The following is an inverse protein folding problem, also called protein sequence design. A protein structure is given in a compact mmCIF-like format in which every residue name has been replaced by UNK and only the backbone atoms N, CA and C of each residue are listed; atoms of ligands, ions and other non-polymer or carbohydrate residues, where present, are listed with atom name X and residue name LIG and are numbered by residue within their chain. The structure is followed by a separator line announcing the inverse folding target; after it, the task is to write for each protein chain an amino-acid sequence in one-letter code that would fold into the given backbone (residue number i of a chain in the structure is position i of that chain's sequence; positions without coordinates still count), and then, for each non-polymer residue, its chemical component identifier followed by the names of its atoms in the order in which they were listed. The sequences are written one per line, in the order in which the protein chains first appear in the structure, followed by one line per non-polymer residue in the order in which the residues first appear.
data_IF_513680512665
#
_entry.id   IF_513680512665
#
_cell.length_a   1.000
_cell.length_b   1.000
_cell.length_c   1.000
_cell.angle_alpha   90.00
_cell.angle_beta   90.00
_cell.angle_gamma   90.00
#
_symmetry.space_group_name_H-M   'P 1'
#
loop_
_entity.id
_entity.type
_entity.pdbx_description
1 polymer ?
2 non-polymer ?
3 non-polymer ?
4 non-polymer ?
5 water ?
#
# COMPACT_ATOMS: atom_id res chain seq x y z
N UNK A 4 -20.50 1.80 -11.69
CA UNK A 4 -19.11 1.69 -12.09
C UNK A 4 -19.05 0.76 -13.32
N UNK A 5 -18.73 1.34 -14.47
CA UNK A 5 -18.88 0.61 -15.73
C UNK A 5 -17.83 -0.49 -15.88
N UNK A 6 -16.56 -0.17 -15.62
CA UNK A 6 -15.50 -1.16 -15.76
C UNK A 6 -15.75 -2.35 -14.84
N UNK A 7 -16.33 -2.10 -13.67
CA UNK A 7 -16.58 -3.20 -12.75
C UNK A 7 -17.73 -4.04 -13.27
N UNK A 8 -18.75 -3.38 -13.83
CA UNK A 8 -19.90 -4.10 -14.35
C UNK A 8 -19.48 -5.06 -15.46
N UNK A 9 -18.50 -4.66 -16.28
CA UNK A 9 -18.02 -5.53 -17.35
C UNK A 9 -17.25 -6.70 -16.77
N UNK A 10 -16.59 -6.52 -15.63
CA UNK A 10 -15.87 -7.61 -15.00
C UNK A 10 -16.86 -8.61 -14.38
N UNK A 11 -17.93 -8.12 -13.76
CA UNK A 11 -18.99 -9.01 -13.28
C UNK A 11 -19.53 -9.84 -14.43
N UNK A 12 -19.79 -9.21 -15.56
CA UNK A 12 -20.32 -9.95 -16.70
C UNK A 12 -19.31 -10.98 -17.19
N UNK A 13 -18.02 -10.63 -17.19
CA UNK A 13 -16.98 -11.56 -17.59
C UNK A 13 -16.92 -12.75 -16.64
N UNK A 14 -17.07 -12.51 -15.34
CA UNK A 14 -17.03 -13.62 -14.39
C UNK A 14 -18.20 -14.58 -14.64
N UNK A 15 -19.40 -14.04 -14.84
CA UNK A 15 -20.59 -14.89 -14.99
C UNK A 15 -20.55 -15.65 -16.31
N UNK A 16 -20.02 -15.01 -17.35
CA UNK A 16 -19.75 -15.65 -18.64
C UNK A 16 -18.86 -16.87 -18.48
N UNK A 17 -17.98 -16.90 -17.48
CA UNK A 17 -17.18 -18.09 -17.22
C UNK A 17 -17.76 -18.92 -16.13
N UNK A 18 -19.05 -18.74 -15.82
CA UNK A 18 -19.68 -19.66 -14.91
C UNK A 18 -19.45 -19.38 -13.46
N UNK A 19 -19.00 -18.18 -13.09
CA UNK A 19 -18.80 -17.86 -11.69
C UNK A 19 -20.04 -17.16 -11.15
N UNK A 20 -20.69 -17.79 -10.20
CA UNK A 20 -21.86 -17.34 -9.48
C UNK A 20 -21.45 -16.50 -8.28
N UNK A 21 -22.22 -15.47 -7.95
CA UNK A 21 -21.99 -14.71 -6.72
C UNK A 21 -22.43 -15.47 -5.47
N UNK A 22 -21.81 -15.09 -4.35
CA UNK A 22 -22.07 -15.59 -3.03
C UNK A 22 -22.47 -14.44 -2.11
N UNK A 23 -23.42 -14.70 -1.23
CA UNK A 23 -23.91 -13.71 -0.28
C UNK A 23 -23.29 -13.94 1.09
N UNK A 24 -22.86 -12.84 1.71
CA UNK A 24 -22.29 -12.89 3.05
C UNK A 24 -23.02 -11.92 3.93
N UNK A 25 -22.90 -12.14 5.24
CA UNK A 25 -23.55 -11.32 6.23
C UNK A 25 -22.53 -10.73 7.16
N UNK A 26 -22.93 -9.63 7.79
CA UNK A 26 -22.07 -8.93 8.72
C UNK A 26 -21.40 -9.92 9.65
N UNK A 27 -20.09 -9.74 9.81
CA UNK A 27 -19.19 -10.43 10.73
C UNK A 27 -18.69 -11.73 10.15
N UNK A 28 -19.19 -12.17 9.02
CA UNK A 28 -18.63 -13.33 8.33
C UNK A 28 -17.32 -13.00 7.67
N UNK A 29 -16.47 -14.03 7.57
CA UNK A 29 -15.21 -13.94 6.86
C UNK A 29 -15.33 -14.49 5.45
N UNK A 30 -15.14 -13.62 4.47
CA UNK A 30 -15.09 -14.07 3.07
C UNK A 30 -13.83 -14.89 2.80
N UNK A 31 -12.69 -14.46 3.31
CA UNK A 31 -11.54 -15.36 3.40
C UNK A 31 -10.88 -15.18 4.74
N UNK A 32 -10.03 -16.14 5.13
CA UNK A 32 -9.46 -16.13 6.46
C UNK A 32 -7.98 -16.47 6.39
N UNK A 33 -7.30 -16.07 7.46
CA UNK A 33 -5.86 -16.15 7.60
C UNK A 33 -5.34 -17.56 7.80
N UNK A 34 -6.21 -18.56 7.97
CA UNK A 34 -5.80 -19.94 8.25
C UNK A 34 -5.97 -20.85 7.05
N UNK A 35 -6.66 -20.41 6.03
CA UNK A 35 -6.95 -21.24 4.90
C UNK A 35 -5.70 -21.44 4.07
N UNK A 36 -5.30 -22.66 3.74
CA UNK A 36 -4.13 -22.82 2.87
C UNK A 36 -4.40 -22.37 1.43
N UNK A 37 -5.67 -22.31 1.01
CA UNK A 37 -6.01 -21.93 -0.35
C UNK A 37 -6.25 -20.42 -0.39
N UNK A 38 -5.66 -19.75 -1.36
CA UNK A 38 -5.87 -18.32 -1.49
C UNK A 38 -6.81 -18.01 -2.63
N UNK A 39 -7.37 -16.79 -2.57
CA UNK A 39 -8.50 -16.41 -3.39
C UNK A 39 -8.37 -15.02 -3.96
N UNK A 40 -9.01 -14.83 -5.10
CA UNK A 40 -9.38 -13.52 -5.61
C UNK A 40 -10.86 -13.29 -5.29
N UNK A 41 -11.15 -12.22 -4.55
CA UNK A 41 -12.50 -11.80 -4.19
C UNK A 41 -12.86 -10.62 -5.08
N UNK A 42 -13.90 -10.76 -5.88
CA UNK A 42 -14.51 -9.60 -6.54
C UNK A 42 -15.69 -9.19 -5.68
N UNK A 43 -15.45 -8.17 -4.87
CA UNK A 43 -16.43 -7.64 -3.95
C UNK A 43 -17.34 -6.78 -4.80
N UNK A 44 -18.55 -7.25 -5.00
CA UNK A 44 -19.43 -6.55 -5.92
C UNK A 44 -20.26 -5.52 -5.18
N UNK A 45 -20.78 -5.87 -4.02
CA UNK A 45 -21.62 -4.96 -3.26
C UNK A 45 -21.39 -5.20 -1.78
N UNK A 46 -21.30 -4.11 -1.03
CA UNK A 46 -21.18 -4.15 0.42
C UNK A 46 -19.84 -3.61 0.88
N UNK A 47 -19.64 -3.66 2.20
CA UNK A 47 -18.48 -3.06 2.83
C UNK A 47 -17.79 -4.12 3.69
N UNK A 48 -16.48 -4.19 3.55
CA UNK A 48 -15.64 -5.17 4.24
C UNK A 48 -14.43 -4.48 4.85
N UNK A 49 -13.76 -5.17 5.77
CA UNK A 49 -12.47 -4.72 6.27
C UNK A 49 -11.51 -5.90 6.27
N UNK A 50 -10.25 -5.57 6.07
CA UNK A 50 -9.16 -6.53 6.17
C UNK A 50 -8.67 -6.50 7.60
N UNK A 51 -8.60 -7.66 8.24
CA UNK A 51 -8.18 -7.70 9.64
C UNK A 51 -7.00 -8.66 9.80
N UNK A 52 -6.23 -8.43 10.86
CA UNK A 52 -5.20 -9.38 11.25
C UNK A 52 -5.24 -9.55 12.76
N UNK A 53 -4.43 -10.48 13.24
CA UNK A 53 -4.36 -10.86 14.64
C UNK A 53 -2.90 -10.97 15.07
N UNK A 54 -2.55 -10.36 16.21
CA UNK A 54 -1.25 -10.56 16.81
C UNK A 54 -1.30 -11.77 17.75
N UNK A 55 -0.11 -12.21 18.20
CA UNK A 55 -0.03 -13.32 19.16
C UNK A 55 -0.97 -13.09 20.34
N UNK A 56 -1.19 -11.82 20.71
CA UNK A 56 -2.09 -11.45 21.79
C UNK A 56 -3.54 -11.88 21.57
N UNK A 57 -3.96 -12.07 20.32
CA UNK A 57 -5.37 -12.16 20.00
C UNK A 57 -6.02 -10.82 19.70
N UNK A 58 -5.23 -9.76 19.57
CA UNK A 58 -5.72 -8.41 19.30
C UNK A 58 -6.09 -8.28 17.83
N UNK A 59 -7.37 -7.96 17.54
CA UNK A 59 -7.83 -7.71 16.18
C UNK A 59 -7.40 -6.33 15.70
N UNK A 60 -6.73 -6.29 14.55
CA UNK A 60 -6.26 -5.07 13.93
C UNK A 60 -7.05 -4.84 12.66
N UNK A 61 -7.64 -3.66 12.50
CA UNK A 61 -8.35 -3.30 11.28
C UNK A 61 -7.34 -2.61 10.36
N UNK A 62 -7.04 -3.22 9.23
CA UNK A 62 -5.97 -2.73 8.38
C UNK A 62 -6.45 -1.88 7.22
N UNK A 63 -7.58 -2.22 6.64
CA UNK A 63 -8.00 -1.61 5.37
C UNK A 63 -9.50 -1.85 5.18
N UNK A 64 -10.17 -0.87 4.59
CA UNK A 64 -11.58 -1.01 4.23
C UNK A 64 -11.72 -1.09 2.71
N UNK A 65 -12.68 -1.89 2.30
CA UNK A 65 -13.00 -2.07 0.90
C UNK A 65 -14.52 -2.03 0.72
N UNK A 66 -14.97 -1.37 -0.33
CA UNK A 66 -16.38 -1.39 -0.70
C UNK A 66 -16.52 -1.94 -2.11
N UNK A 67 -17.68 -2.52 -2.38
CA UNK A 67 -17.94 -3.02 -3.72
C UNK A 67 -18.17 -1.83 -4.64
N UNK A 68 -17.69 -1.82 -5.87
CA UNK A 68 -17.03 -2.94 -6.51
C UNK A 68 -15.52 -2.82 -6.39
N UNK A 69 -14.87 -3.92 -5.99
CA UNK A 69 -13.42 -3.89 -5.86
C UNK A 69 -12.90 -5.32 -5.87
N UNK A 70 -11.59 -5.46 -6.10
CA UNK A 70 -10.90 -6.76 -6.11
C UNK A 70 -9.93 -6.83 -4.94
N UNK A 71 -9.99 -7.93 -4.16
CA UNK A 71 -9.08 -8.17 -3.05
C UNK A 71 -8.48 -9.56 -3.27
N UNK A 72 -7.16 -9.67 -3.27
CA UNK A 72 -6.51 -10.94 -3.57
C UNK A 72 -5.70 -11.36 -2.35
N UNK A 73 -5.99 -12.55 -1.81
CA UNK A 73 -5.33 -12.95 -0.59
C UNK A 73 -4.03 -13.67 -0.86
N UNK A 74 -3.72 -13.96 -2.13
CA UNK A 74 -2.48 -14.61 -2.47
C UNK A 74 -1.87 -13.98 -3.71
N UNK A 75 -0.55 -14.16 -3.84
CA UNK A 75 0.18 -13.63 -4.98
C UNK A 75 -0.27 -14.32 -6.26
N UNK A 76 -0.35 -13.55 -7.36
CA UNK A 76 -0.93 -14.09 -8.57
C UNK A 76 -0.09 -15.23 -9.13
N UNK A 77 1.24 -15.16 -8.96
CA UNK A 77 2.15 -16.12 -9.55
C UNK A 77 2.40 -17.31 -8.65
N UNK A 78 2.80 -17.10 -7.39
CA UNK A 78 3.04 -18.22 -6.49
C UNK A 78 1.75 -18.80 -5.89
N UNK A 79 0.68 -18.02 -5.82
CA UNK A 79 -0.61 -18.44 -5.27
C UNK A 79 -0.57 -18.57 -3.78
N UNK A 80 0.48 -18.08 -3.13
CA UNK A 80 0.65 -18.15 -1.70
C UNK A 80 0.32 -16.80 -1.07
N UNK A 81 0.11 -16.82 0.25
CA UNK A 81 -0.48 -15.72 1.00
C UNK A 81 0.37 -14.46 0.85
N UNK A 82 -0.32 -13.32 0.71
CA UNK A 82 0.34 -12.01 0.80
C UNK A 82 0.42 -11.53 2.26
N UNK A 83 -0.13 -12.29 3.19
CA UNK A 83 -0.17 -11.89 4.59
C UNK A 83 -1.34 -12.57 5.28
N UNK A 84 -1.23 -12.72 6.60
CA UNK A 84 -2.24 -13.43 7.40
C UNK A 84 -3.38 -12.48 7.68
N UNK A 85 -4.30 -12.49 6.74
CA UNK A 85 -5.39 -11.55 6.71
C UNK A 85 -6.73 -12.28 6.65
N UNK A 86 -7.75 -11.61 7.19
CA UNK A 86 -9.12 -12.02 6.99
C UNK A 86 -9.86 -10.89 6.31
N UNK A 87 -10.92 -11.21 5.60
CA UNK A 87 -11.80 -10.21 5.00
C UNK A 87 -13.17 -10.38 5.63
N UNK A 88 -13.54 -9.39 6.44
CA UNK A 88 -14.72 -9.43 7.28
C UNK A 88 -15.75 -8.49 6.72
N UNK A 89 -16.97 -8.97 6.60
CA UNK A 89 -18.09 -8.13 6.17
C UNK A 89 -18.52 -7.24 7.32
N UNK A 90 -18.66 -5.95 7.04
CA UNK A 90 -19.17 -5.03 8.04
C UNK A 90 -20.50 -4.40 7.68
N UNK A 91 -20.91 -4.36 6.41
CA UNK A 91 -22.30 -4.07 6.08
C UNK A 91 -23.18 -5.27 6.44
N UNK A 92 -24.48 -5.00 6.59
CA UNK A 92 -25.46 -6.06 6.87
C UNK A 92 -25.25 -7.26 5.95
N UNK A 93 -25.14 -6.99 4.66
CA UNK A 93 -24.95 -8.02 3.66
C UNK A 93 -23.86 -7.57 2.70
N UNK A 94 -23.26 -8.54 2.04
CA UNK A 94 -22.32 -8.28 0.96
C UNK A 94 -22.45 -9.39 -0.06
N UNK A 95 -22.19 -9.04 -1.31
CA UNK A 95 -22.17 -9.96 -2.43
C UNK A 95 -20.76 -9.98 -2.99
N UNK A 96 -20.19 -11.19 -3.11
CA UNK A 96 -18.86 -11.31 -3.69
C UNK A 96 -18.76 -12.54 -4.57
N UNK A 97 -17.87 -12.44 -5.57
CA UNK A 97 -17.45 -13.58 -6.36
C UNK A 97 -16.11 -14.07 -5.83
N UNK A 98 -16.02 -15.36 -5.58
CA UNK A 98 -14.88 -15.93 -4.86
C UNK A 98 -14.21 -16.92 -5.80
N UNK A 99 -13.00 -16.57 -6.26
CA UNK A 99 -12.31 -17.35 -7.28
C UNK A 99 -10.98 -17.83 -6.76
N UNK A 100 -10.65 -19.09 -6.99
CA UNK A 100 -9.33 -19.58 -6.61
C UNK A 100 -8.26 -18.87 -7.42
N UNK A 101 -7.12 -18.59 -6.77
CA UNK A 101 -6.17 -17.70 -7.41
C UNK A 101 -5.67 -18.30 -8.73
N UNK A 102 -5.50 -19.62 -8.78
CA UNK A 102 -5.00 -20.24 -10.00
C UNK A 102 -5.91 -19.95 -11.20
N UNK A 103 -7.22 -19.80 -10.95
CA UNK A 103 -8.16 -19.51 -12.03
C UNK A 103 -8.18 -18.04 -12.43
N UNK A 104 -8.14 -17.11 -11.48
CA UNK A 104 -8.00 -15.70 -11.87
C UNK A 104 -6.94 -15.54 -12.94
N UNK A 105 -5.80 -16.19 -12.76
CA UNK A 105 -4.71 -16.13 -13.73
C UNK A 105 -5.21 -16.46 -15.14
N UNK A 106 -5.79 -17.65 -15.30
CA UNK A 106 -6.33 -18.05 -16.60
C UNK A 106 -7.22 -16.96 -17.17
N UNK A 107 -8.14 -16.46 -16.37
CA UNK A 107 -9.14 -15.53 -16.87
C UNK A 107 -8.52 -14.21 -17.31
N UNK A 108 -7.67 -13.62 -16.47
CA UNK A 108 -7.02 -12.37 -16.89
C UNK A 108 -6.13 -12.61 -18.11
N UNK A 109 -5.54 -13.81 -18.23
CA UNK A 109 -4.70 -14.18 -19.37
C UNK A 109 -5.40 -14.00 -20.71
N UNK A 110 -6.73 -14.03 -20.73
CA UNK A 110 -7.48 -14.11 -21.97
C UNK A 110 -8.25 -12.85 -22.27
N UNK A 111 -8.07 -11.81 -21.45
CA UNK A 111 -8.78 -10.55 -21.69
C UNK A 111 -8.00 -9.45 -20.97
N UNK A 112 -7.09 -8.82 -21.71
CA UNK A 112 -6.24 -7.81 -21.12
C UNK A 112 -7.03 -6.62 -20.59
N UNK A 113 -8.23 -6.37 -21.12
CA UNK A 113 -9.06 -5.30 -20.58
C UNK A 113 -9.38 -5.56 -19.11
N UNK A 114 -9.71 -6.82 -18.78
CA UNK A 114 -9.98 -7.21 -17.40
C UNK A 114 -8.69 -7.44 -16.62
N UNK A 115 -7.63 -7.85 -17.27
CA UNK A 115 -6.34 -7.78 -16.63
C UNK A 115 -6.08 -6.36 -16.14
N UNK A 116 -6.26 -5.39 -17.04
CA UNK A 116 -5.97 -4.00 -16.72
C UNK A 116 -6.83 -3.51 -15.58
N UNK A 117 -8.10 -3.93 -15.57
CA UNK A 117 -9.01 -3.52 -14.53
C UNK A 117 -8.50 -3.94 -13.17
N UNK A 118 -8.04 -5.19 -13.06
CA UNK A 118 -7.57 -5.71 -11.77
C UNK A 118 -6.23 -5.07 -11.43
N UNK A 119 -5.37 -4.96 -12.42
CA UNK A 119 -4.09 -4.30 -12.22
C UNK A 119 -4.27 -2.90 -11.66
N UNK A 120 -5.15 -2.13 -12.25
CA UNK A 120 -5.45 -0.78 -11.85
C UNK A 120 -5.99 -0.71 -10.42
N UNK A 121 -6.80 -1.68 -10.00
CA UNK A 121 -7.23 -1.70 -8.59
C UNK A 121 -6.07 -1.82 -7.65
N UNK A 122 -5.12 -2.70 -7.94
CA UNK A 122 -3.92 -2.75 -7.11
C UNK A 122 -3.20 -1.40 -7.08
N UNK A 123 -3.06 -0.75 -8.25
CA UNK A 123 -2.40 0.56 -8.26
C UNK A 123 -3.09 1.57 -7.37
N UNK A 124 -4.43 1.57 -7.35
CA UNK A 124 -5.18 2.44 -6.45
C UNK A 124 -4.89 2.15 -5.00
N UNK A 125 -4.77 0.87 -4.61
CA UNK A 125 -4.42 0.50 -3.23
C UNK A 125 -3.05 1.00 -2.84
N UNK A 126 -2.08 0.83 -3.74
CA UNK A 126 -0.71 1.20 -3.45
C UNK A 126 -0.63 2.68 -3.16
N UNK A 127 -1.19 3.50 -4.05
CA UNK A 127 -1.14 4.94 -3.88
C UNK A 127 -2.03 5.40 -2.72
N UNK A 128 -3.13 4.72 -2.47
CA UNK A 128 -3.92 5.00 -1.27
C UNK A 128 -3.08 4.91 0.00
N UNK A 129 -2.33 3.81 0.16
CA UNK A 129 -1.55 3.64 1.38
C UNK A 129 -0.45 4.66 1.49
N UNK A 130 0.18 5.01 0.38
CA UNK A 130 1.19 6.04 0.44
C UNK A 130 0.58 7.41 0.79
N UNK A 131 -0.62 7.70 0.31
CA UNK A 131 -1.23 8.99 0.64
C UNK A 131 -1.59 9.06 2.11
N UNK A 132 -2.09 7.94 2.64
CA UNK A 132 -2.42 7.84 4.04
C UNK A 132 -1.19 8.04 4.88
N UNK A 133 -0.11 7.39 4.49
CA UNK A 133 1.15 7.56 5.19
C UNK A 133 1.59 9.02 5.17
N UNK A 134 1.47 9.66 4.02
CA UNK A 134 1.89 11.04 3.92
C UNK A 134 1.05 11.94 4.81
N UNK A 135 -0.28 11.76 4.80
CA UNK A 135 -1.14 12.59 5.61
C UNK A 135 -0.90 12.34 7.09
N UNK A 136 -0.66 11.08 7.47
CA UNK A 136 -0.29 10.81 8.86
C UNK A 136 1.05 11.43 9.22
N UNK A 137 2.04 11.31 8.34
CA UNK A 137 3.33 11.94 8.58
C UNK A 137 3.15 13.42 8.89
N UNK A 138 2.33 14.11 8.09
CA UNK A 138 2.17 15.54 8.26
C UNK A 138 1.30 15.86 9.48
N UNK A 139 0.12 15.23 9.62
CA UNK A 139 -0.89 15.67 10.58
C UNK A 139 -1.26 14.64 11.63
N UNK A 140 -0.58 13.51 11.69
CA UNK A 140 -0.91 12.54 12.72
C UNK A 140 -2.29 11.94 12.55
N UNK A 141 -2.84 11.47 13.68
CA UNK A 141 -4.10 10.74 13.64
C UNK A 141 -5.24 11.62 13.14
N UNK A 142 -5.10 12.93 13.31
CA UNK A 142 -6.08 13.88 12.81
C UNK A 142 -6.09 13.85 11.28
N UNK A 143 -4.92 13.76 10.65
CA UNK A 143 -4.87 13.54 9.21
C UNK A 143 -5.50 12.23 8.78
N UNK A 144 -5.22 11.16 9.52
CA UNK A 144 -5.84 9.87 9.24
C UNK A 144 -7.35 9.92 9.36
N UNK A 145 -7.88 10.56 10.42
CA UNK A 145 -9.31 10.58 10.62
C UNK A 145 -9.99 11.51 9.64
N UNK A 146 -9.40 12.67 9.39
CA UNK A 146 -9.97 13.56 8.39
C UNK A 146 -9.98 12.88 7.04
N UNK A 147 -8.92 12.11 6.73
CA UNK A 147 -8.88 11.38 5.48
C UNK A 147 -9.98 10.34 5.37
N UNK A 148 -10.22 9.63 6.47
CA UNK A 148 -11.27 8.64 6.47
C UNK A 148 -12.62 9.30 6.25
N UNK A 149 -12.87 10.40 6.97
CA UNK A 149 -14.13 11.14 6.81
C UNK A 149 -14.23 11.71 5.43
N UNK A 150 -13.11 12.17 4.89
CA UNK A 150 -13.14 12.76 3.57
C UNK A 150 -13.56 11.74 2.53
N UNK A 151 -13.01 10.53 2.62
CA UNK A 151 -13.39 9.53 1.63
C UNK A 151 -14.85 9.09 1.85
N UNK A 152 -15.33 9.06 3.09
CA UNK A 152 -16.73 8.73 3.33
C UNK A 152 -17.64 9.77 2.71
N UNK A 153 -17.22 11.02 2.78
CA UNK A 153 -18.01 12.10 2.26
C UNK A 153 -18.09 12.01 0.74
N UNK A 154 -16.94 11.82 0.09
CA UNK A 154 -16.92 11.73 -1.37
C UNK A 154 -17.66 10.51 -1.86
N UNK A 155 -17.52 9.37 -1.19
CA UNK A 155 -18.14 8.16 -1.68
C UNK A 155 -19.64 8.14 -1.40
N UNK A 156 -20.05 8.54 -0.18
CA UNK A 156 -21.46 8.43 0.21
C UNK A 156 -22.19 9.76 0.36
N UNK A 157 -21.54 10.88 0.12
CA UNK A 157 -22.16 12.16 0.40
C UNK A 157 -23.05 12.65 -0.72
N UNK A 158 -24.11 13.36 -0.33
CA UNK A 158 -25.04 13.96 -1.27
C UNK A 158 -25.36 15.36 -0.80
N UNK A 159 -25.12 16.37 -1.67
CA UNK A 159 -25.32 17.76 -1.29
C UNK A 159 -26.79 17.97 -0.97
N UNK A 160 -27.06 18.64 0.13
CA UNK A 160 -28.39 19.02 0.57
C UNK A 160 -28.32 20.41 1.18
N UNK A 161 -29.47 21.06 1.41
CA UNK A 161 -29.44 22.36 2.10
C UNK A 161 -28.72 22.33 3.44
N UNK A 162 -28.82 21.23 4.18
CA UNK A 162 -28.14 21.08 5.46
C UNK A 162 -26.67 20.68 5.35
N UNK A 163 -26.12 20.64 4.13
CA UNK A 163 -24.75 20.23 3.91
C UNK A 163 -24.70 18.90 3.17
N UNK A 164 -23.56 18.26 3.23
CA UNK A 164 -23.35 17.03 2.46
C UNK A 164 -23.80 15.87 3.35
N UNK A 165 -24.96 15.34 3.06
CA UNK A 165 -25.49 14.25 3.87
C UNK A 165 -24.76 12.94 3.58
N UNK A 166 -24.36 12.24 4.63
CA UNK A 166 -23.71 10.94 4.48
C UNK A 166 -24.80 9.90 4.35
N UNK A 167 -24.89 9.27 3.20
CA UNK A 167 -26.06 8.45 2.89
C UNK A 167 -25.69 7.00 3.13
N UNK A 168 -25.46 6.72 4.39
CA UNK A 168 -25.08 5.41 4.88
C UNK A 168 -25.75 5.25 6.23
N UNK A 169 -26.21 4.05 6.55
CA UNK A 169 -26.95 3.89 7.79
C UNK A 169 -26.06 4.25 8.96
N UNK A 170 -26.68 4.80 10.02
CA UNK A 170 -25.88 5.43 11.06
C UNK A 170 -24.98 4.43 11.76
N UNK A 171 -25.47 3.21 11.89
CA UNK A 171 -24.70 2.12 12.48
C UNK A 171 -23.37 1.92 11.76
N UNK A 172 -23.45 1.60 10.47
CA UNK A 172 -22.25 1.38 9.69
C UNK A 172 -21.39 2.63 9.61
N UNK A 173 -22.01 3.81 9.59
CA UNK A 173 -21.23 5.02 9.35
C UNK A 173 -20.28 5.25 10.50
N UNK A 174 -20.75 5.01 11.73
CA UNK A 174 -19.96 5.33 12.90
C UNK A 174 -18.80 4.35 13.03
N UNK A 175 -19.00 3.08 12.62
CA UNK A 175 -17.88 2.13 12.49
C UNK A 175 -16.84 2.69 11.55
N UNK A 176 -17.26 3.20 10.40
CA UNK A 176 -16.31 3.67 9.40
C UNK A 176 -15.62 4.98 9.78
N UNK A 177 -16.20 5.78 10.69
CA UNK A 177 -15.49 6.95 11.14
C UNK A 177 -14.15 6.63 11.78
N UNK A 178 -13.97 5.40 12.22
CA UNK A 178 -12.72 4.98 12.84
C UNK A 178 -11.74 4.50 11.77
N UNK A 179 -10.55 5.10 11.79
CA UNK A 179 -9.51 4.79 10.82
C UNK A 179 -8.96 3.41 11.11
N UNK A 180 -8.21 2.87 10.15
CA UNK A 180 -7.64 1.55 10.32
C UNK A 180 -6.76 1.60 11.55
N UNK A 181 -6.76 0.51 12.32
CA UNK A 181 -6.01 0.44 13.54
C UNK A 181 -6.74 -0.41 14.56
N UNK A 182 -6.63 -0.03 15.84
CA UNK A 182 -7.29 -0.77 16.91
C UNK A 182 -8.77 -0.43 16.94
N UNK A 183 -9.55 -1.37 17.49
CA UNK A 183 -11.01 -1.22 17.52
C UNK A 183 -11.40 -0.16 18.54
N UNK A 184 -12.26 0.77 18.11
CA UNK A 184 -12.85 1.81 18.98
C UNK A 184 -11.83 2.41 19.93
N UNK A 185 -10.70 2.85 19.38
CA UNK A 185 -9.73 3.58 20.17
C UNK A 185 -10.40 4.81 20.78
N UNK A 186 -10.12 5.07 22.06
CA UNK A 186 -10.65 6.27 22.69
C UNK A 186 -10.02 7.53 22.10
N UNK A 187 -8.73 7.48 21.74
CA UNK A 187 -8.11 8.63 21.09
C UNK A 187 -8.81 8.98 19.79
N UNK A 188 -9.24 7.97 19.04
CA UNK A 188 -9.95 8.26 17.80
C UNK A 188 -11.34 8.82 18.09
N UNK A 189 -12.02 8.24 19.07
CA UNK A 189 -13.37 8.69 19.42
C UNK A 189 -13.34 10.16 19.82
N UNK A 190 -12.30 10.57 20.51
CA UNK A 190 -12.18 11.96 20.88
C UNK A 190 -11.92 12.84 19.67
N UNK A 191 -11.13 12.36 18.71
CA UNK A 191 -10.87 13.16 17.51
C UNK A 191 -12.18 13.38 16.76
N UNK A 192 -12.97 12.33 16.60
CA UNK A 192 -14.20 12.41 15.83
C UNK A 192 -15.18 13.34 16.53
N UNK A 193 -15.31 13.22 17.84
CA UNK A 193 -16.28 14.06 18.51
C UNK A 193 -15.81 15.51 18.56
N UNK A 194 -14.51 15.73 18.51
CA UNK A 194 -14.02 17.08 18.38
C UNK A 194 -14.40 17.69 17.03
N UNK A 195 -14.30 16.92 15.94
CA UNK A 195 -14.78 17.40 14.65
C UNK A 195 -16.26 17.71 14.72
N UNK A 196 -17.01 16.89 15.46
CA UNK A 196 -18.44 17.15 15.61
C UNK A 196 -18.67 18.42 16.42
N UNK A 197 -17.94 18.56 17.53
CA UNK A 197 -18.07 19.77 18.34
C UNK A 197 -17.77 21.02 17.54
N UNK A 198 -16.82 20.96 16.62
CA UNK A 198 -16.48 22.12 15.81
C UNK A 198 -17.36 22.26 14.57
N UNK A 199 -18.35 21.39 14.44
CA UNK A 199 -19.37 21.47 13.41
C UNK A 199 -18.79 21.17 12.03
N UNK A 200 -17.74 20.33 11.98
CA UNK A 200 -17.26 19.83 10.69
C UNK A 200 -18.24 18.81 10.13
N UNK A 201 -18.78 17.97 11.01
CA UNK A 201 -19.83 17.04 10.67
C UNK A 201 -20.86 17.12 11.81
N UNK A 202 -22.13 17.26 11.46
CA UNK A 202 -23.16 17.58 12.44
C UNK A 202 -24.33 16.63 12.30
N UNK A 203 -24.86 16.24 13.44
CA UNK A 203 -26.07 15.47 13.54
C UNK A 203 -27.30 16.36 13.42
N UNK A 204 -28.23 15.99 12.53
CA UNK A 204 -29.51 16.68 12.45
C UNK A 204 -30.56 15.77 11.83
N UNK A 205 -31.76 15.78 12.40
CA UNK A 205 -32.88 14.97 11.92
C UNK A 205 -32.43 13.56 11.54
N UNK A 206 -31.82 12.87 12.50
CA UNK A 206 -31.44 11.46 12.40
C UNK A 206 -30.33 11.19 11.38
N UNK A 207 -29.72 12.23 10.81
CA UNK A 207 -28.69 12.02 9.79
C UNK A 207 -27.45 12.83 10.13
N UNK A 208 -26.35 12.53 9.44
CA UNK A 208 -25.09 13.27 9.57
C UNK A 208 -24.75 13.98 8.27
N UNK A 209 -24.34 15.25 8.43
CA UNK A 209 -24.07 16.19 7.35
C UNK A 209 -22.67 16.76 7.54
N UNK A 210 -21.86 16.63 6.52
CA UNK A 210 -20.58 17.32 6.53
C UNK A 210 -20.83 18.77 6.13
N UNK A 211 -20.51 19.67 7.03
CA UNK A 211 -20.74 21.09 6.82
C UNK A 211 -19.44 21.85 6.63
N UNK A 212 -18.28 21.22 6.85
CA UNK A 212 -17.00 21.89 6.61
C UNK A 212 -16.06 20.93 5.86
N UNK A 213 -16.44 20.67 4.61
CA UNK A 213 -15.59 19.86 3.74
C UNK A 213 -14.20 20.45 3.61
N UNK A 214 -14.06 21.79 3.56
CA UNK A 214 -12.72 22.37 3.44
C UNK A 214 -11.79 21.96 4.59
N UNK A 215 -12.31 21.80 5.81
CA UNK A 215 -11.47 21.39 6.93
C UNK A 215 -10.90 19.99 6.71
N UNK A 216 -11.73 19.07 6.23
CA UNK A 216 -11.27 17.71 5.95
C UNK A 216 -10.21 17.70 4.86
N UNK A 217 -10.45 18.46 3.78
CA UNK A 217 -9.47 18.62 2.70
C UNK A 217 -8.15 19.18 3.22
N UNK A 218 -8.22 20.11 4.18
CA UNK A 218 -7.02 20.78 4.68
C UNK A 218 -6.08 19.83 5.37
N UNK A 219 -6.61 18.94 6.18
CA UNK A 219 -5.79 18.06 6.98
C UNK A 219 -5.55 16.70 6.35
N UNK A 220 -6.21 16.40 5.25
CA UNK A 220 -5.95 15.16 4.51
C UNK A 220 -5.65 15.52 3.06
N UNK A 221 -4.65 16.38 2.82
CA UNK A 221 -4.43 16.88 1.46
C UNK A 221 -3.99 15.81 0.51
N UNK A 222 -3.22 14.83 0.98
CA UNK A 222 -2.71 13.85 0.04
C UNK A 222 -3.76 12.77 -0.28
N UNK A 223 -4.62 12.41 0.68
CA UNK A 223 -5.74 11.57 0.32
C UNK A 223 -6.73 12.30 -0.57
N UNK A 224 -6.86 13.61 -0.40
CA UNK A 224 -7.71 14.39 -1.31
C UNK A 224 -7.16 14.30 -2.74
N UNK A 225 -5.85 14.53 -2.89
CA UNK A 225 -5.17 14.36 -4.19
C UNK A 225 -5.38 12.95 -4.73
N UNK A 226 -5.14 11.95 -3.89
CA UNK A 226 -5.32 10.56 -4.30
C UNK A 226 -6.69 10.31 -4.88
N UNK A 227 -7.74 10.74 -4.16
CA UNK A 227 -9.11 10.55 -4.64
C UNK A 227 -9.35 11.34 -5.95
N UNK A 228 -8.83 12.55 -6.04
CA UNK A 228 -8.89 13.32 -7.29
C UNK A 228 -8.24 12.55 -8.45
N UNK A 229 -7.09 11.95 -8.22
CA UNK A 229 -6.38 11.24 -9.26
C UNK A 229 -6.99 9.88 -9.54
N UNK A 230 -7.39 9.20 -8.47
CA UNK A 230 -8.04 7.89 -8.56
C UNK A 230 -9.50 7.84 -9.04
N UNK A 232 -11.60 10.75 -10.37
CA UNK A 232 -11.89 12.16 -10.63
C UNK A 232 -13.37 12.58 -10.73
N UNK A 233 -14.23 11.77 -11.30
CA UNK A 233 -15.65 12.17 -11.43
C UNK A 233 -16.33 12.26 -10.07
N UNK A 234 -16.02 11.31 -9.19
CA UNK A 234 -16.62 11.35 -7.86
C UNK A 234 -16.08 12.53 -7.07
N UNK A 235 -14.78 12.78 -7.17
CA UNK A 235 -14.19 13.97 -6.58
C UNK A 235 -14.88 15.23 -7.08
N UNK A 236 -15.10 15.30 -8.39
CA UNK A 236 -15.58 16.53 -8.99
C UNK A 236 -16.96 16.90 -8.54
N UNK A 237 -17.78 15.90 -8.19
CA UNK A 237 -19.16 16.16 -7.81
C UNK A 237 -19.25 17.08 -6.59
N UNK A 238 -18.30 16.99 -5.67
CA UNK A 238 -18.33 17.79 -4.45
C UNK A 238 -17.23 18.83 -4.38
N UNK A 239 -16.56 19.13 -5.46
CA UNK A 239 -15.60 20.23 -5.48
C UNK A 239 -15.94 21.25 -6.56
N UNK B 2 22.61 -14.11 -6.17
CA UNK B 2 21.37 -13.59 -5.54
C UNK B 2 20.33 -13.24 -6.61
N UNK B 3 20.13 -14.15 -7.56
CA UNK B 3 19.55 -13.83 -8.87
C UNK B 3 18.03 -13.96 -8.87
N UNK B 4 17.35 -12.90 -9.34
CA UNK B 4 15.89 -12.84 -9.41
C UNK B 4 15.48 -13.26 -10.81
N UNK B 5 15.08 -14.53 -10.95
CA UNK B 5 14.87 -15.13 -12.25
C UNK B 5 13.78 -14.40 -13.02
N UNK B 6 12.65 -14.09 -12.36
CA UNK B 6 11.58 -13.38 -13.05
C UNK B 6 12.06 -12.01 -13.52
N UNK B 7 12.85 -11.32 -12.69
CA UNK B 7 13.37 -10.01 -13.10
C UNK B 7 14.37 -10.14 -14.24
N UNK B 8 15.27 -11.13 -14.16
CA UNK B 8 16.17 -11.38 -15.29
C UNK B 8 15.38 -11.68 -16.57
N UNK B 9 14.31 -12.48 -16.49
CA UNK B 9 13.53 -12.77 -17.69
C UNK B 9 12.76 -11.54 -18.15
N UNK B 10 12.36 -10.66 -17.22
CA UNK B 10 11.69 -9.43 -17.64
C UNK B 10 12.67 -8.55 -18.39
N UNK B 11 13.90 -8.51 -17.91
CA UNK B 11 14.95 -7.69 -18.50
C UNK B 11 15.28 -8.17 -19.91
N UNK B 12 15.42 -9.47 -20.10
CA UNK B 12 15.59 -10.00 -21.45
C UNK B 12 14.42 -9.55 -22.32
N UNK B 13 13.20 -9.68 -21.81
CA UNK B 13 12.02 -9.35 -22.59
C UNK B 13 12.04 -7.89 -23.04
N UNK B 14 12.42 -6.98 -22.15
CA UNK B 14 12.44 -5.57 -22.52
C UNK B 14 13.52 -5.29 -23.55
N UNK B 15 14.73 -5.82 -23.34
CA UNK B 15 15.85 -5.48 -24.22
C UNK B 15 15.66 -6.03 -25.63
N UNK B 16 14.95 -7.15 -25.77
CA UNK B 16 14.64 -7.67 -27.09
C UNK B 16 13.43 -6.99 -27.72
N UNK B 17 12.79 -6.08 -27.00
CA UNK B 17 11.83 -5.15 -27.55
C UNK B 17 12.41 -3.75 -27.71
N UNK B 18 13.73 -3.61 -27.63
CA UNK B 18 14.37 -2.34 -27.90
C UNK B 18 14.31 -1.33 -26.78
N UNK B 19 14.12 -1.78 -25.55
CA UNK B 19 14.15 -0.90 -24.39
C UNK B 19 15.52 -1.07 -23.76
N UNK B 20 16.23 0.03 -23.61
CA UNK B 20 17.62 0.01 -23.21
C UNK B 20 17.77 0.54 -21.78
N UNK B 21 18.74 0.01 -21.03
CA UNK B 21 18.93 0.49 -19.65
C UNK B 21 19.56 1.87 -19.63
N UNK B 22 19.16 2.66 -18.65
CA UNK B 22 19.70 4.00 -18.44
C UNK B 22 20.34 4.09 -17.06
N UNK B 23 21.46 4.79 -16.97
CA UNK B 23 22.14 5.03 -15.71
C UNK B 23 21.76 6.39 -15.16
N UNK B 24 21.58 6.44 -13.85
CA UNK B 24 21.34 7.66 -13.12
C UNK B 24 22.30 7.73 -11.95
N UNK B 25 22.66 8.95 -11.55
CA UNK B 25 23.48 9.10 -10.36
C UNK B 25 22.64 9.63 -9.21
N UNK B 26 23.18 9.46 -8.00
CA UNK B 26 22.56 9.93 -6.77
C UNK B 26 21.99 11.31 -6.96
N UNK B 27 20.78 11.48 -6.43
CA UNK B 27 19.96 12.69 -6.39
C UNK B 27 19.16 12.91 -7.67
N UNK B 28 19.43 12.19 -8.75
CA UNK B 28 18.62 12.40 -9.95
C UNK B 28 17.24 11.80 -9.75
N UNK B 29 16.26 12.41 -10.41
CA UNK B 29 14.88 11.94 -10.42
C UNK B 29 14.63 11.16 -11.70
N UNK B 30 14.42 9.86 -11.53
CA UNK B 30 14.08 8.97 -12.64
C UNK B 30 12.72 9.37 -13.22
N UNK B 31 11.76 9.74 -12.37
CA UNK B 31 10.58 10.47 -12.79
C UNK B 31 10.26 11.50 -11.73
N UNK B 32 9.46 12.51 -12.10
CA UNK B 32 9.25 13.61 -11.19
C UNK B 32 7.79 14.02 -11.18
N UNK B 33 7.41 14.71 -10.10
CA UNK B 33 6.03 15.02 -9.77
C UNK B 33 5.47 16.15 -10.63
N UNK B 34 6.28 16.79 -11.48
CA UNK B 34 5.79 17.92 -12.28
C UNK B 34 5.66 17.53 -13.74
N UNK B 35 5.93 16.29 -14.07
CA UNK B 35 5.91 15.77 -15.42
C UNK B 35 4.50 15.28 -15.75
N UNK B 36 3.89 15.74 -16.84
CA UNK B 36 2.57 15.18 -17.20
C UNK B 36 2.65 13.79 -17.84
N UNK B 37 3.81 13.43 -18.38
CA UNK B 37 4.03 12.10 -18.94
C UNK B 37 4.35 11.13 -17.82
N UNK B 38 3.68 9.98 -17.82
CA UNK B 38 3.88 8.97 -16.79
C UNK B 38 4.59 7.75 -17.37
N UNK B 39 5.24 7.02 -16.47
CA UNK B 39 6.18 5.97 -16.83
C UNK B 39 6.01 4.73 -15.98
N UNK B 40 6.41 3.62 -16.59
CA UNK B 40 6.76 2.38 -15.91
C UNK B 40 8.27 2.31 -15.80
N UNK B 41 8.77 2.29 -14.57
CA UNK B 41 10.19 2.18 -14.29
C UNK B 41 10.51 0.74 -13.93
N UNK B 42 11.40 0.10 -14.69
CA UNK B 42 11.95 -1.17 -14.23
C UNK B 42 13.30 -0.85 -13.60
N UNK B 43 13.31 -0.75 -12.29
CA UNK B 43 14.51 -0.43 -11.55
C UNK B 43 15.31 -1.71 -11.44
N UNK B 44 16.42 -1.78 -12.17
CA UNK B 44 17.15 -3.05 -12.26
C UNK B 44 18.21 -3.14 -11.17
N UNK B 45 18.92 -2.05 -10.90
CA UNK B 45 19.94 -2.07 -9.89
C UNK B 45 19.96 -0.72 -9.19
N UNK B 46 20.28 -0.72 -7.90
CA UNK B 46 20.34 0.52 -7.15
C UNK B 46 19.19 0.66 -6.18
N UNK B 47 19.25 1.78 -5.44
CA UNK B 47 18.32 2.11 -4.37
C UNK B 47 17.76 3.50 -4.66
N UNK B 48 16.45 3.61 -4.52
CA UNK B 48 15.70 4.82 -4.76
C UNK B 48 14.72 5.08 -3.64
N UNK B 49 14.17 6.27 -3.65
CA UNK B 49 13.13 6.63 -2.70
C UNK B 49 12.07 7.43 -3.43
N UNK B 50 10.84 7.13 -3.12
CA UNK B 50 9.71 7.89 -3.62
C UNK B 50 9.49 9.08 -2.70
N UNK B 51 9.42 10.26 -3.30
CA UNK B 51 9.23 11.46 -2.50
C UNK B 51 8.05 12.27 -3.02
N UNK B 52 7.55 13.12 -2.14
CA UNK B 52 6.60 14.20 -2.48
C UNK B 52 7.16 15.51 -1.93
N UNK B 53 7.16 16.57 -2.74
CA UNK B 53 7.73 17.86 -2.34
C UNK B 53 6.61 18.88 -2.28
N UNK B 54 6.47 19.49 -1.11
CA UNK B 54 5.43 20.49 -0.86
C UNK B 54 5.80 21.84 -1.46
N UNK B 55 4.83 22.70 -1.59
CA UNK B 55 5.07 24.04 -2.12
C UNK B 55 6.07 24.69 -1.19
N UNK B 56 5.93 24.36 0.09
CA UNK B 56 6.80 24.83 1.17
C UNK B 56 8.24 24.39 0.91
N UNK B 57 8.40 23.30 0.16
CA UNK B 57 9.71 22.78 -0.15
C UNK B 57 10.17 21.62 0.72
N UNK B 58 9.33 21.20 1.66
CA UNK B 58 9.69 20.07 2.52
C UNK B 58 9.54 18.79 1.71
N UNK B 59 10.51 17.88 1.86
CA UNK B 59 10.54 16.64 1.09
C UNK B 59 10.06 15.53 2.00
N UNK B 60 8.96 14.87 1.60
CA UNK B 60 8.45 13.70 2.32
C UNK B 60 9.00 12.43 1.70
N UNK B 61 9.63 11.61 2.51
CA UNK B 61 10.18 10.32 2.04
C UNK B 61 9.08 9.29 2.25
N UNK B 62 8.51 8.77 1.15
CA UNK B 62 7.33 7.91 1.23
C UNK B 62 7.62 6.40 1.21
N UNK B 63 8.62 5.96 0.48
CA UNK B 63 8.86 4.56 0.21
C UNK B 63 10.25 4.42 -0.34
N UNK B 64 10.94 3.32 0.00
CA UNK B 64 12.19 2.93 -0.60
C UNK B 64 12.00 1.76 -1.55
N UNK B 65 12.76 1.77 -2.62
CA UNK B 65 12.79 0.67 -3.57
C UNK B 65 14.22 0.31 -3.91
N UNK B 66 14.48 -0.98 -4.08
CA UNK B 66 15.77 -1.45 -4.59
C UNK B 66 15.57 -2.28 -5.84
N UNK B 67 16.54 -2.26 -6.73
CA UNK B 67 16.46 -3.12 -7.89
C UNK B 67 16.64 -4.55 -7.45
N UNK B 68 15.97 -5.52 -8.06
CA UNK B 68 15.07 -5.32 -9.17
C UNK B 68 13.63 -5.08 -8.70
N UNK B 69 12.97 -4.10 -9.31
CA UNK B 69 11.58 -3.81 -8.97
C UNK B 69 10.97 -2.95 -10.07
N UNK B 70 9.64 -2.81 -10.01
CA UNK B 70 8.88 -2.02 -10.95
C UNK B 70 8.12 -0.94 -10.18
N UNK B 71 8.22 0.31 -10.66
CA UNK B 71 7.54 1.45 -10.06
C UNK B 71 6.79 2.12 -11.21
N UNK B 72 5.48 2.26 -11.07
CA UNK B 72 4.71 2.92 -12.11
C UNK B 72 4.13 4.23 -11.60
N UNK B 73 4.47 5.31 -12.30
CA UNK B 73 4.00 6.64 -11.93
C UNK B 73 2.61 6.94 -12.42
N UNK B 74 2.06 6.11 -13.30
CA UNK B 74 0.75 6.39 -13.90
C UNK B 74 -0.07 5.11 -13.90
N UNK B 75 -1.40 5.26 -13.91
CA UNK B 75 -2.32 4.10 -13.94
C UNK B 75 -2.25 3.44 -15.30
N UNK B 76 -2.23 2.12 -15.33
CA UNK B 76 -2.06 1.41 -16.57
C UNK B 76 -3.16 1.67 -17.58
N UNK B 77 -4.41 1.74 -17.12
CA UNK B 77 -5.53 2.02 -18.02
C UNK B 77 -5.68 3.47 -18.52
N UNK B 78 -5.66 4.43 -17.59
CA UNK B 78 -5.85 5.83 -17.93
C UNK B 78 -4.56 6.56 -18.29
N UNK B 79 -3.41 6.02 -17.91
CA UNK B 79 -2.11 6.65 -18.17
C UNK B 79 -1.91 7.95 -17.42
N UNK B 80 -2.76 8.30 -16.47
CA UNK B 80 -2.58 9.50 -15.68
C UNK B 80 -1.95 9.19 -14.33
N UNK B 81 -1.52 10.24 -13.66
CA UNK B 81 -0.72 10.10 -12.45
C UNK B 81 -1.44 9.31 -11.37
N UNK B 82 -0.69 8.49 -10.66
CA UNK B 82 -1.20 7.84 -9.45
C UNK B 82 -0.95 8.67 -8.21
N UNK B 83 -0.25 9.81 -8.34
CA UNK B 83 0.18 10.60 -7.20
C UNK B 83 1.35 11.49 -7.60
N UNK B 84 1.48 12.66 -7.00
CA UNK B 84 2.52 13.61 -7.42
C UNK B 84 3.82 13.22 -6.73
N UNK B 85 4.56 12.35 -7.38
CA UNK B 85 5.70 11.69 -6.77
C UNK B 85 6.93 11.87 -7.63
N UNK B 86 8.10 11.86 -6.98
CA UNK B 86 9.40 11.72 -7.60
C UNK B 86 10.02 10.39 -7.21
N UNK B 87 10.90 9.88 -8.05
CA UNK B 87 11.69 8.67 -7.78
C UNK B 87 13.15 9.11 -7.78
N UNK B 88 13.68 9.31 -6.59
CA UNK B 88 15.02 9.85 -6.41
C UNK B 88 16.05 8.75 -6.15
N UNK B 89 17.16 8.78 -6.88
CA UNK B 89 18.26 7.84 -6.67
C UNK B 89 19.02 8.21 -5.41
N UNK B 90 19.20 7.25 -4.50
CA UNK B 90 19.96 7.50 -3.28
C UNK B 90 21.20 6.64 -3.15
N UNK B 91 21.32 5.59 -3.94
CA UNK B 91 22.61 4.94 -4.11
C UNK B 91 23.48 5.82 -5.01
N UNK B 92 24.76 5.49 -5.14
CA UNK B 92 25.62 6.36 -5.94
C UNK B 92 25.23 6.33 -7.40
N UNK B 93 24.91 5.15 -7.91
CA UNK B 93 24.36 4.96 -9.24
C UNK B 93 23.13 4.04 -9.16
N UNK B 94 22.25 4.18 -10.14
CA UNK B 94 21.14 3.27 -10.34
C UNK B 94 20.97 3.03 -11.83
N UNK B 95 20.49 1.84 -12.15
CA UNK B 95 20.15 1.46 -13.52
C UNK B 95 18.66 1.18 -13.64
N UNK B 96 18.00 1.79 -14.62
CA UNK B 96 16.57 1.62 -14.80
C UNK B 96 16.19 1.60 -16.27
N UNK B 97 15.11 0.87 -16.57
CA UNK B 97 14.51 0.86 -17.89
C UNK B 97 13.30 1.75 -17.77
N UNK B 98 13.18 2.70 -18.67
CA UNK B 98 12.19 3.74 -18.56
C UNK B 98 11.27 3.60 -19.75
N UNK B 99 10.00 3.29 -19.48
CA UNK B 99 9.01 2.92 -20.48
C UNK B 99 7.81 3.86 -20.32
N UNK B 100 7.48 4.58 -21.40
CA UNK B 100 6.24 5.37 -21.39
C UNK B 100 5.05 4.46 -21.11
N UNK B 101 4.11 4.95 -20.31
CA UNK B 101 3.01 4.08 -19.85
C UNK B 101 2.25 3.49 -21.02
N UNK B 102 2.01 4.26 -22.07
CA UNK B 102 1.33 3.73 -23.26
C UNK B 102 2.09 2.58 -23.91
N UNK B 103 3.41 2.68 -24.01
CA UNK B 103 4.16 1.59 -24.62
C UNK B 103 4.12 0.33 -23.76
N UNK B 104 4.09 0.46 -22.43
CA UNK B 104 4.02 -0.72 -21.56
C UNK B 104 2.78 -1.55 -21.83
N UNK B 105 1.65 -0.90 -22.12
CA UNK B 105 0.41 -1.66 -22.25
C UNK B 105 0.49 -2.68 -23.37
N UNK B 106 1.02 -2.26 -24.52
CA UNK B 106 1.29 -3.20 -25.60
C UNK B 106 2.04 -4.42 -25.09
N UNK B 107 3.14 -4.20 -24.38
CA UNK B 107 4.05 -5.29 -24.04
C UNK B 107 3.41 -6.29 -23.06
N UNK B 108 2.99 -5.83 -21.88
CA UNK B 108 2.37 -6.77 -20.94
C UNK B 108 1.25 -7.55 -21.61
N UNK B 109 0.66 -7.01 -22.69
CA UNK B 109 -0.45 -7.66 -23.38
C UNK B 109 0.00 -8.83 -24.26
N UNK B 110 1.19 -8.74 -24.85
CA UNK B 110 1.70 -9.83 -25.67
C UNK B 110 2.35 -10.94 -24.85
N UNK B 111 2.73 -10.65 -23.61
CA UNK B 111 3.33 -11.67 -22.74
C UNK B 111 2.64 -11.64 -21.38
N UNK B 112 2.08 -12.77 -21.00
CA UNK B 112 1.33 -12.86 -19.77
C UNK B 112 2.22 -13.19 -18.58
N UNK B 113 3.32 -13.90 -18.81
CA UNK B 113 4.26 -14.15 -17.72
C UNK B 113 4.80 -12.84 -17.16
N UNK B 114 5.07 -11.87 -18.02
CA UNK B 114 5.66 -10.61 -17.56
C UNK B 114 4.61 -9.65 -17.03
N UNK B 115 3.41 -9.67 -17.62
CA UNK B 115 2.29 -9.01 -16.97
C UNK B 115 2.20 -9.43 -15.50
N UNK B 116 2.24 -10.75 -15.27
CA UNK B 116 2.09 -11.29 -13.93
C UNK B 116 3.24 -10.88 -13.03
N UNK B 117 4.46 -10.83 -13.58
CA UNK B 117 5.59 -10.36 -12.80
C UNK B 117 5.34 -8.95 -12.25
N UNK B 118 4.81 -8.06 -13.09
CA UNK B 118 4.58 -6.68 -12.64
C UNK B 118 3.39 -6.62 -11.70
N UNK B 119 2.34 -7.36 -12.02
CA UNK B 119 1.19 -7.44 -11.11
C UNK B 119 1.63 -7.83 -9.71
N UNK B 120 2.46 -8.84 -9.62
CA UNK B 120 2.94 -9.34 -8.35
C UNK B 120 3.78 -8.30 -7.60
N UNK B 121 4.52 -7.43 -8.30
CA UNK B 121 5.24 -6.38 -7.58
C UNK B 121 4.27 -5.40 -6.94
N UNK B 122 3.16 -5.11 -7.59
CA UNK B 122 2.17 -4.27 -6.96
C UNK B 122 1.67 -4.94 -5.69
N UNK B 123 1.36 -6.25 -5.78
CA UNK B 123 0.86 -6.95 -4.61
C UNK B 123 1.87 -6.91 -3.47
N UNK B 124 3.15 -6.99 -3.79
CA UNK B 124 4.17 -6.92 -2.75
C UNK B 124 4.22 -5.52 -2.12
N UNK B 125 4.04 -4.47 -2.91
CA UNK B 125 3.97 -3.12 -2.35
C UNK B 125 2.78 -2.97 -1.43
N UNK B 126 1.59 -3.41 -1.88
CA UNK B 126 0.37 -3.30 -1.07
C UNK B 126 0.57 -3.97 0.28
N UNK B 127 0.98 -5.24 0.24
CA UNK B 127 1.14 -5.97 1.50
C UNK B 127 2.26 -5.39 2.34
N UNK B 128 3.30 -4.86 1.69
CA UNK B 128 4.36 -4.17 2.44
C UNK B 128 3.79 -3.01 3.26
N UNK B 129 3.01 -2.13 2.61
CA UNK B 129 2.47 -0.97 3.33
C UNK B 129 1.59 -1.39 4.49
N UNK B 130 0.74 -2.41 4.32
CA UNK B 130 -0.11 -2.84 5.41
C UNK B 130 0.69 -3.39 6.57
N UNK B 131 1.76 -4.12 6.27
CA UNK B 131 2.59 -4.66 7.33
C UNK B 131 3.31 -3.56 8.07
N UNK B 132 3.87 -2.61 7.34
CA UNK B 132 4.48 -1.44 7.95
C UNK B 132 3.48 -0.76 8.89
N UNK B 133 2.26 -0.53 8.41
CA UNK B 133 1.22 0.09 9.25
C UNK B 133 0.93 -0.75 10.48
N UNK B 134 0.85 -2.07 10.31
CA UNK B 134 0.52 -2.94 11.44
C UNK B 134 1.60 -2.84 12.53
N UNK B 135 2.89 -2.88 12.14
CA UNK B 135 3.95 -2.78 13.14
C UNK B 135 3.96 -1.42 13.82
N UNK B 136 3.63 -0.37 13.09
CA UNK B 136 3.58 0.95 13.72
C UNK B 136 2.39 1.04 14.68
N UNK B 137 1.27 0.42 14.33
CA UNK B 137 0.12 0.46 15.23
C UNK B 137 0.43 -0.27 16.53
N UNK B 138 1.26 -1.32 16.49
CA UNK B 138 1.59 -2.09 17.69
C UNK B 138 2.71 -1.42 18.46
N UNK B 139 3.78 -1.03 17.78
CA UNK B 139 5.05 -0.69 18.43
C UNK B 139 5.52 0.72 18.11
N UNK B 140 4.70 1.49 17.42
CA UNK B 140 5.06 2.85 17.10
C UNK B 140 6.39 2.93 16.40
N UNK B 141 7.12 4.02 16.66
CA UNK B 141 8.33 4.31 15.90
C UNK B 141 9.36 3.21 16.07
N UNK B 142 9.45 2.63 17.27
CA UNK B 142 10.40 1.54 17.48
C UNK B 142 10.14 0.40 16.48
N UNK B 143 8.87 0.12 16.22
CA UNK B 143 8.53 -0.91 15.24
C UNK B 143 8.93 -0.50 13.83
N UNK B 144 8.70 0.76 13.46
CA UNK B 144 9.09 1.21 12.13
C UNK B 144 10.61 1.10 11.94
N UNK B 145 11.38 1.57 12.92
CA UNK B 145 12.82 1.54 12.79
C UNK B 145 13.34 0.11 12.85
N UNK B 146 12.78 -0.70 13.74
CA UNK B 146 13.17 -2.10 13.80
C UNK B 146 12.88 -2.80 12.48
N UNK B 147 11.74 -2.48 11.86
CA UNK B 147 11.42 -3.07 10.56
C UNK B 147 12.41 -2.68 9.48
N UNK B 148 12.76 -1.39 9.42
CA UNK B 148 13.71 -0.95 8.40
C UNK B 148 15.05 -1.66 8.58
N UNK B 149 15.53 -1.73 9.83
CA UNK B 149 16.77 -2.43 10.12
C UNK B 149 16.67 -3.91 9.81
N UNK B 150 15.50 -4.52 10.02
CA UNK B 150 15.39 -5.94 9.77
C UNK B 150 15.50 -6.24 8.28
N UNK B 151 14.77 -5.48 7.46
CA UNK B 151 14.87 -5.64 6.01
C UNK B 151 16.30 -5.40 5.55
N UNK B 152 16.91 -4.34 6.03
CA UNK B 152 18.30 -4.09 5.66
C UNK B 152 19.18 -5.27 6.03
N UNK B 153 18.96 -5.84 7.21
CA UNK B 153 19.75 -6.98 7.63
C UNK B 153 19.54 -8.16 6.71
N UNK B 154 18.27 -8.45 6.39
CA UNK B 154 17.99 -9.59 5.52
C UNK B 154 18.61 -9.37 4.15
N UNK B 155 18.48 -8.16 3.62
CA UNK B 155 18.85 -7.94 2.21
C UNK B 155 20.36 -7.72 2.05
N UNK B 156 20.95 -6.93 2.94
CA UNK B 156 22.33 -6.48 2.79
C UNK B 156 23.27 -7.04 3.84
N UNK B 157 22.76 -7.85 4.75
CA UNK B 157 23.55 -8.27 5.89
C UNK B 157 24.58 -9.32 5.53
N UNK B 158 25.73 -9.25 6.19
CA UNK B 158 26.81 -10.20 6.01
C UNK B 158 27.33 -10.67 7.36
N UNK B 159 27.54 -11.97 7.50
CA UNK B 159 28.06 -12.52 8.75
C UNK B 159 29.52 -12.09 8.96
N UNK B 160 29.78 -11.42 10.07
CA UNK B 160 31.12 -11.06 10.47
C UNK B 160 31.28 -11.33 11.97
N UNK B 161 32.53 -11.53 12.43
CA UNK B 161 32.78 -11.64 13.87
C UNK B 161 32.19 -10.50 14.70
N UNK B 162 31.92 -9.36 14.08
CA UNK B 162 31.31 -8.23 14.79
C UNK B 162 29.79 -8.26 14.79
N UNK B 163 29.17 -9.29 14.22
CA UNK B 163 27.73 -9.35 14.11
C UNK B 163 27.32 -9.35 12.65
N UNK B 164 26.05 -9.05 12.37
CA UNK B 164 25.57 -9.03 10.99
C UNK B 164 25.77 -7.62 10.46
N UNK B 165 26.79 -7.48 9.62
CA UNK B 165 27.15 -6.20 9.04
C UNK B 165 26.20 -5.85 7.92
N UNK B 166 25.61 -4.65 7.99
CA UNK B 166 24.76 -4.17 6.90
C UNK B 166 25.69 -3.59 5.86
N UNK B 167 25.77 -4.26 4.71
CA UNK B 167 26.81 -4.07 3.70
C UNK B 167 26.34 -3.03 2.68
N UNK B 168 26.19 -1.81 3.15
CA UNK B 168 25.94 -0.66 2.30
C UNK B 168 27.01 0.37 2.57
N UNK B 169 27.54 0.98 1.51
CA UNK B 169 28.55 1.99 1.77
C UNK B 169 27.94 3.07 2.66
N UNK B 170 28.80 3.78 3.37
CA UNK B 170 28.32 4.65 4.45
C UNK B 170 27.43 5.77 3.91
N UNK B 171 27.70 6.25 2.69
CA UNK B 171 26.92 7.36 2.15
C UNK B 171 25.46 6.96 1.96
N UNK B 172 25.22 5.71 1.54
CA UNK B 172 23.84 5.23 1.40
C UNK B 172 23.16 5.11 2.74
N UNK B 173 23.90 4.70 3.77
CA UNK B 173 23.30 4.56 5.08
C UNK B 173 22.80 5.89 5.60
N UNK B 174 23.52 6.99 5.36
CA UNK B 174 22.99 8.27 5.83
C UNK B 174 21.79 8.70 5.01
N UNK B 175 21.75 8.38 3.71
CA UNK B 175 20.51 8.59 2.95
C UNK B 175 19.35 7.81 3.53
N UNK B 176 19.61 6.69 4.21
CA UNK B 176 18.54 5.92 4.82
C UNK B 176 18.19 6.42 6.23
N UNK B 177 18.97 7.35 6.76
CA UNK B 177 18.74 7.89 8.09
C UNK B 177 19.78 7.48 9.11
N UNK B 178 20.86 6.85 8.69
CA UNK B 178 21.89 6.33 9.59
C UNK B 178 23.24 6.94 9.22
N UNK B 186 16.12 13.31 16.43
CA UNK B 186 15.37 13.97 17.49
C UNK B 186 14.60 12.94 18.31
N UNK B 187 13.46 12.50 17.78
CA UNK B 187 12.75 11.36 18.35
C UNK B 187 13.24 10.04 17.76
N UNK B 188 13.78 10.08 16.55
CA UNK B 188 14.44 8.91 16.01
C UNK B 188 15.73 8.68 16.79
N UNK B 189 16.39 9.77 17.15
CA UNK B 189 17.63 9.68 17.91
C UNK B 189 17.41 9.00 19.25
N UNK B 190 16.20 9.38 19.89
CA UNK B 190 15.82 8.76 21.16
C UNK B 190 15.75 7.24 21.04
N UNK B 191 15.41 6.69 19.90
CA UNK B 191 15.23 5.27 19.69
C UNK B 191 16.56 4.61 19.36
N UNK B 192 17.30 5.20 18.44
CA UNK B 192 18.57 4.61 18.02
C UNK B 192 19.54 4.50 19.20
N UNK B 193 19.47 5.44 20.15
CA UNK B 193 20.33 5.33 21.33
C UNK B 193 19.87 4.19 22.23
N UNK B 194 18.56 4.07 22.47
CA UNK B 194 18.07 2.90 23.19
C UNK B 194 18.61 1.62 22.57
N UNK B 195 18.76 1.59 21.24
CA UNK B 195 19.15 0.36 20.56
C UNK B 195 20.63 0.05 20.77
N UNK B 196 21.49 1.07 20.67
CA UNK B 196 22.89 0.85 21.04
C UNK B 196 23.02 0.52 22.52
N UNK B 197 22.25 1.22 23.35
CA UNK B 197 22.33 1.07 24.80
C UNK B 197 21.71 -0.23 25.28
N UNK B 198 21.14 -1.03 24.38
CA UNK B 198 20.63 -2.34 24.73
C UNK B 198 21.30 -3.44 23.91
N UNK B 199 22.37 -3.12 23.18
CA UNK B 199 23.22 -4.05 22.43
C UNK B 199 22.67 -4.36 21.04
N UNK B 200 21.48 -3.91 20.68
CA UNK B 200 20.82 -4.40 19.48
C UNK B 200 21.67 -4.13 18.24
N UNK B 201 22.22 -2.92 18.13
CA UNK B 201 23.09 -2.53 17.03
C UNK B 201 24.37 -1.91 17.59
N UNK B 202 25.37 -1.76 16.72
CA UNK B 202 26.58 -1.03 17.05
C UNK B 202 27.16 -0.48 15.75
N UNK B 203 27.79 0.68 15.85
CA UNK B 203 28.44 1.25 14.69
C UNK B 203 29.93 1.13 14.92
N UNK B 204 30.61 0.32 14.13
CA UNK B 204 32.03 0.13 14.36
C UNK B 204 32.87 0.27 13.11
N UNK B 205 33.97 1.00 13.23
CA UNK B 205 34.86 1.17 12.10
C UNK B 205 34.07 1.70 10.94
N UNK B 206 33.17 2.64 11.20
CA UNK B 206 32.37 3.24 10.15
C UNK B 206 31.59 2.21 9.38
N UNK B 207 31.07 1.22 10.11
CA UNK B 207 30.30 0.13 9.52
C UNK B 207 29.08 -0.07 10.39
N UNK B 208 28.08 -0.79 9.92
CA UNK B 208 26.90 -0.95 10.76
C UNK B 208 26.69 -2.44 11.00
N UNK B 209 26.48 -2.81 12.27
CA UNK B 209 26.46 -4.22 12.66
C UNK B 209 25.25 -4.51 13.53
N UNK B 210 24.49 -5.53 13.16
CA UNK B 210 23.39 -6.01 13.98
C UNK B 210 23.90 -7.14 14.87
N UNK B 211 23.71 -7.00 16.18
CA UNK B 211 24.16 -8.00 17.14
C UNK B 211 23.02 -8.67 17.91
N UNK B 212 21.80 -8.15 17.84
CA UNK B 212 20.61 -8.81 18.41
C UNK B 212 19.52 -8.84 17.33
N UNK B 213 19.67 -9.74 16.36
CA UNK B 213 18.65 -9.86 15.32
C UNK B 213 17.28 -10.24 15.89
N UNK B 214 17.24 -10.98 17.02
CA UNK B 214 15.95 -11.38 17.59
C UNK B 214 15.15 -10.17 18.08
N UNK B 215 15.83 -9.18 18.63
CA UNK B 215 15.16 -7.96 19.06
C UNK B 215 14.41 -7.28 17.91
N UNK B 216 15.08 -7.16 16.76
CA UNK B 216 14.47 -6.55 15.58
C UNK B 216 13.23 -7.32 15.15
N UNK B 217 13.34 -8.64 15.12
CA UNK B 217 12.22 -9.52 14.81
C UNK B 217 11.10 -9.34 15.82
N UNK B 218 11.44 -9.18 17.11
CA UNK B 218 10.41 -9.03 18.13
C UNK B 218 9.51 -7.84 17.86
N UNK B 219 10.08 -6.71 17.43
CA UNK B 219 9.35 -5.45 17.37
C UNK B 219 8.85 -5.12 15.97
N UNK B 220 9.22 -5.89 14.96
CA UNK B 220 8.69 -5.74 13.61
C UNK B 220 8.10 -7.08 13.15
N UNK B 221 7.15 -7.61 13.91
CA UNK B 221 6.69 -8.96 13.61
C UNK B 221 5.95 -9.03 12.31
N UNK B 222 5.19 -8.00 11.96
CA UNK B 222 4.37 -8.12 10.77
C UNK B 222 5.17 -7.86 9.52
N UNK B 223 6.21 -7.03 9.60
CA UNK B 223 7.12 -6.92 8.46
C UNK B 223 7.96 -8.18 8.32
N UNK B 224 8.32 -8.80 9.43
CA UNK B 224 9.04 -10.07 9.35
C UNK B 224 8.19 -11.11 8.63
N UNK B 225 6.90 -11.15 8.98
CA UNK B 225 5.95 -12.04 8.29
C UNK B 225 5.88 -11.71 6.81
N UNK B 226 5.78 -10.42 6.49
CA UNK B 226 5.73 -10.02 5.08
C UNK B 226 6.95 -10.52 4.35
N UNK B 227 8.12 -10.36 4.95
CA UNK B 227 9.34 -10.76 4.25
C UNK B 227 9.42 -12.28 4.10
N UNK B 228 8.96 -13.01 5.11
CA UNK B 228 8.88 -14.46 5.00
C UNK B 228 7.99 -14.86 3.83
N UNK B 229 6.87 -14.16 3.68
CA UNK B 229 5.88 -14.52 2.67
C UNK B 229 6.24 -14.05 1.28
N UNK B 230 6.85 -12.87 1.20
CA UNK B 230 7.28 -12.30 -0.06
C UNK B 230 8.69 -12.71 -0.53
N UNK B 232 10.85 -15.60 0.66
CA UNK B 232 11.27 -16.70 1.55
C UNK B 232 12.73 -17.15 1.51
N UNK B 233 13.35 -17.15 0.34
CA UNK B 233 14.72 -17.64 0.21
C UNK B 233 15.66 -16.73 0.98
N UNK B 234 15.45 -15.43 0.85
CA UNK B 234 16.30 -14.49 1.57
C UNK B 234 16.04 -14.53 3.07
N UNK B 235 14.77 -14.49 3.47
CA UNK B 235 14.42 -14.62 4.87
C UNK B 235 15.11 -15.83 5.48
N UNK B 236 15.16 -16.95 4.73
CA UNK B 236 15.65 -18.21 5.28
C UNK B 236 17.13 -18.20 5.62
N UNK B 237 17.87 -17.23 5.10
CA UNK B 237 19.29 -17.15 5.35
C UNK B 237 19.57 -16.79 6.80
N UNK B 238 18.63 -16.13 7.46
CA UNK B 238 18.82 -15.66 8.84
C UNK B 238 17.68 -16.12 9.74
N UNK B 239 17.06 -17.25 9.40
CA UNK B 239 16.07 -17.87 10.26
C UNK B 239 16.32 -19.37 10.34
#
# INVERSE_FOLDING_TARGET
GAMNAQAEEFKKYLETNGIKPKQFHKKELIFNQWDPQEYCIFLYDGITKLTSISENGTIMNLQYYKGAFVIMSGFIDTETSVGYYNLEVISEQATAYVIKINELKELLSKNLTHFFYVFQTLQKQVSYSLAKFNDFSINGKLGSICGQLLILTYVYGKETPDGIKITLDNLTMQELGYSSGIAHSSAVSRIISKLKQEKVIVYKNSCFYVQNLDYLKRYAPKLDEWFYLAXPATWGKLN
GAMNAQAEEFKKYLETNGIKPKQFHKKELIFNQWDPQEYCIFLYDGITKLTSISENGTIMNLQYYKGAFVIMSGFIDTETSVGYYNLEVISEQATAYVIKINELKELLSKNLTHFFYVFQTLQKQVSYSLAKFNDFSINGKLGSICGQLLILTYVYGKETPDGIKITLDNLTMQELGYSSGIAHSSAVSRIISKLKQEKVIVYKNSCFYVQNLDYLKRYAPKLDEWFYLAXPATWGKLN
#
